data_IF_857056660894
#
_entry.id   IF_857056660894
#
_cell.length_a   1.000
_cell.length_b   1.000
_cell.length_c   1.000
_cell.angle_alpha   90.00
_cell.angle_beta   90.00
_cell.angle_gamma   90.00
#
_symmetry.space_group_name_H-M   'P 1'
#
loop_
_entity.id
_entity.type
_entity.pdbx_description
1 polymer ?
#
# COMPACT_ATOMS: atom_id res chain seq x y z
N UNK A 1 -6.36 10.29 14.44
CA UNK A 1 -5.49 9.83 14.11
C UNK A 1 -5.20 9.34 12.73
N UNK A 2 -6.40 8.30 12.64
CA UNK A 2 -6.73 7.15 11.19
C UNK A 2 -7.05 8.72 9.74
N UNK A 3 -7.57 9.86 10.12
CA UNK A 3 -8.27 10.73 9.44
C UNK A 3 -7.01 11.43 8.57
N UNK A 4 -5.73 11.91 9.52
CA UNK A 4 -4.85 13.00 8.80
C UNK A 4 -3.71 11.63 7.95
N UNK A 5 -4.30 10.68 8.34
CA UNK A 5 -3.47 9.21 7.35
C UNK A 5 -3.98 9.15 6.30
N UNK A 6 -5.05 9.18 6.23
CA UNK A 6 -5.96 8.92 4.95
C UNK A 6 -5.85 10.41 4.02
N UNK A 7 -5.93 11.45 4.45
CA UNK A 7 -6.09 12.74 4.20
C UNK A 7 -4.32 12.60 3.19
N UNK A 8 -3.61 11.80 3.83
CA UNK A 8 -2.13 12.73 3.51
C UNK A 8 -1.59 11.80 2.41
N UNK A 9 -2.31 10.28 2.48
CA UNK A 9 -2.45 9.77 0.92
C UNK A 9 -2.99 9.81 -0.27
N UNK A 10 -4.52 10.93 0.03
CA UNK A 10 -5.23 10.94 -1.06
C UNK A 10 -4.41 12.44 -1.63
N UNK A 11 -3.59 13.19 -1.16
CA UNK A 11 -3.22 14.37 -1.17
C UNK A 11 -1.84 14.06 -1.84
N UNK A 12 -1.48 12.89 -2.22
CA UNK A 12 -0.23 12.11 -2.87
C UNK A 12 -0.63 11.88 -4.24
N UNK A 13 -0.55 13.01 -5.48
CA UNK A 13 -0.98 12.96 -6.73
C UNK A 13 -0.06 11.60 -7.61
N UNK A 14 1.69 11.39 -6.82
CA UNK A 14 2.01 9.94 -7.69
C UNK A 14 0.90 8.71 -7.23
N UNK A 15 0.28 8.31 -6.36
CA UNK A 15 -0.44 7.43 -5.99
C UNK A 15 -1.35 7.24 -7.00
N UNK A 16 -1.85 8.40 -7.65
CA UNK A 16 -2.88 7.89 -8.30
C UNK A 16 -2.16 8.40 -10.42
N UNK A 17 -1.40 8.92 -10.58
CA UNK A 17 -1.21 9.49 -11.74
C UNK A 17 -0.61 8.23 -12.65
N UNK A 18 -1.59 8.36 -13.60
CA UNK A 18 -1.46 7.28 -14.86
C UNK A 18 -2.35 5.81 -14.63
N UNK A 19 -2.96 6.09 -13.11
CA UNK A 19 -3.75 4.91 -12.86
C UNK A 19 -5.61 5.11 -13.51
N UNK A 20 -6.53 4.26 -13.74
CA UNK A 20 -7.51 4.57 -13.88
C UNK A 20 -8.29 4.91 -12.64
N UNK A 21 -9.49 5.45 -12.58
CA UNK A 21 -10.19 6.22 -11.38
C UNK A 21 -10.58 4.60 -10.99
N UNK A 22 -10.65 3.91 -10.92
CA UNK A 22 -11.18 2.35 -10.31
C UNK A 22 -9.65 1.94 -9.79
N UNK A 23 -8.70 2.00 -10.27
CA UNK A 23 -7.13 1.49 -9.81
C UNK A 23 -6.62 2.61 -8.72
N UNK A 24 -6.68 3.45 -8.94
CA UNK A 24 -6.32 4.69 -7.98
C UNK A 24 -7.62 4.23 -6.90
N UNK A 25 -8.42 4.23 -6.80
CA UNK A 25 -9.57 3.90 -5.85
C UNK A 25 -8.82 2.81 -5.02
N UNK A 26 -8.69 1.60 -5.85
CA UNK A 26 -8.03 0.11 -5.21
C UNK A 26 -7.36 0.46 -4.09
N UNK A 27 -5.63 1.10 -5.11
CA UNK A 27 -4.57 1.71 -4.14
C UNK A 27 -4.78 2.21 -3.08
N UNK A 28 -5.69 3.21 -3.07
CA UNK A 28 -5.66 4.16 -1.79
C UNK A 28 -6.45 3.35 -0.76
N UNK A 29 -7.87 2.81 -1.20
CA UNK A 29 -8.01 1.78 -0.15
C UNK A 29 -7.46 0.71 0.38
N UNK A 30 -6.65 0.20 -0.14
CA UNK A 30 -5.31 -0.70 0.06
C UNK A 30 -4.83 -0.17 1.19
N UNK A 31 -3.86 0.97 0.65
CA UNK A 31 -2.95 1.92 1.38
C UNK A 31 -3.45 2.58 2.75
N UNK A 32 -4.93 2.81 2.71
CA UNK A 32 -5.44 3.81 3.97
C UNK A 32 -5.97 2.10 5.01
N UNK A 33 -6.05 0.99 4.31
CA UNK A 33 -6.18 0.16 5.59
C UNK A 33 -4.78 -0.51 6.18
N UNK A 34 -3.88 -0.28 4.94
CA UNK A 34 -2.77 -1.06 6.14
C UNK A 34 -1.99 0.24 6.81
N UNK A 35 -2.22 1.53 6.58
CA UNK A 35 -2.42 2.67 7.49
C UNK A 35 -2.72 2.42 8.63
N UNK A 36 -4.04 2.27 8.89
CA UNK A 36 -5.00 2.07 9.84
C UNK A 36 -4.19 0.83 10.79
N UNK A 37 -4.29 -0.26 10.12
CA UNK A 37 -3.40 -1.43 10.83
C UNK A 37 -2.44 -0.71 11.47
N UNK A 38 -1.35 -0.37 11.05
CA UNK A 38 -0.38 -0.05 11.77
C UNK A 38 -0.78 1.28 12.81
N UNK A 39 -1.85 1.88 12.56
CA UNK A 39 -1.97 3.25 13.70
C UNK A 39 -2.42 2.25 15.06
N UNK A 40 -3.29 1.52 14.83
CA UNK A 40 -4.20 0.43 15.88
C UNK A 40 -2.86 -0.10 16.36
N UNK A 41 -2.35 -0.58 15.63
CA UNK A 41 -0.89 -2.19 16.05
C UNK A 41 0.00 -0.78 17.44
N UNK A 42 0.22 0.62 17.03
CA UNK A 42 1.56 1.44 17.50
C UNK A 42 0.37 2.20 19.05
N UNK A 43 -0.89 2.17 18.97
CA UNK A 43 -1.78 2.57 19.81
C UNK A 43 -2.16 1.71 20.74
N UNK A 44 -1.94 0.59 20.49
CA UNK A 44 -2.10 -0.61 21.47
C UNK A 44 -1.20 -1.36 22.09
N UNK A 45 0.29 -1.18 21.25
CA UNK A 45 1.50 -1.38 21.73
C UNK A 45 2.62 -0.75 22.75
N UNK A 46 2.02 0.26 22.67
CA UNK A 46 3.05 1.60 23.87
C UNK A 46 2.60 3.02 23.43
N UNK A 47 1.43 3.33 24.05
CA UNK A 47 0.62 4.77 24.23
C UNK A 47 2.25 6.12 23.82
N UNK A 48 3.15 6.04 24.31
CA UNK A 48 4.85 6.47 24.23
C UNK A 48 5.24 6.00 22.48
N UNK A 49 5.22 5.39 21.67
CA UNK A 49 5.53 5.56 20.56
C UNK A 49 5.99 6.95 19.90
N UNK A 50 7.25 6.84 19.62
CA UNK A 50 7.88 7.84 19.16
C UNK A 50 7.06 8.58 17.45
N UNK A 51 6.83 9.96 17.79
CA UNK A 51 5.80 9.94 16.41
C UNK A 51 6.55 9.81 15.16
N UNK A 52 8.16 10.09 15.08
CA UNK A 52 9.24 9.96 14.18
C UNK A 52 8.67 8.22 13.57
N UNK A 53 8.59 6.75 14.59
CA UNK A 53 8.28 5.86 13.67
C UNK A 53 7.09 5.64 13.21
N UNK A 54 6.10 6.14 13.22
CA UNK A 54 4.55 6.23 12.41
C UNK A 54 4.87 7.09 11.03
N UNK A 55 5.62 8.41 11.39
CA UNK A 55 6.25 9.49 10.21
C UNK A 55 6.85 8.32 8.97
N UNK A 56 8.12 7.23 9.96
CA UNK A 56 9.40 6.66 8.78
C UNK A 56 8.30 6.03 8.19
N UNK A 57 7.50 4.70 9.00
CA UNK A 57 6.47 4.07 8.44
C UNK A 57 5.30 4.24 7.36
N UNK A 58 4.94 5.72 7.61
CA UNK A 58 3.99 6.52 6.36
C UNK A 58 4.75 6.65 5.45
N UNK A 59 6.35 6.92 5.27
CA UNK A 59 7.01 7.42 4.07
C UNK A 59 7.14 6.34 4.10
N UNK A 60 7.25 5.08 3.97
CA UNK A 60 7.38 3.52 3.79
C UNK A 60 6.26 3.38 2.76
N UNK A 61 5.00 3.94 3.18
CA UNK A 61 3.72 3.10 2.69
C UNK A 61 3.48 4.23 0.99
N UNK A 62 3.88 5.23 1.43
CA UNK A 62 4.05 6.28 0.38
C UNK A 62 4.54 5.68 -0.86
N UNK A 63 6.20 5.32 -0.28
CA UNK A 63 6.61 4.98 -1.70
C UNK A 63 6.71 3.65 -2.16
N UNK A 64 6.19 2.60 -1.14
CA UNK A 64 5.43 1.15 -1.87
C UNK A 64 4.91 1.81 -3.07
N UNK A 65 3.23 2.35 -2.73
CA UNK A 65 2.14 2.93 -3.36
C UNK A 65 2.92 3.23 -4.70
N UNK A 66 3.53 4.47 -4.66
CA UNK A 66 4.43 4.96 -5.88
C UNK A 66 4.76 4.22 -6.41
N UNK A 67 5.94 3.14 -6.08
CA UNK A 67 6.42 1.92 -6.73
C UNK A 67 5.45 1.11 -7.63
N UNK A 68 4.13 0.59 -6.88
CA UNK A 68 3.22 0.20 -7.58
C UNK A 68 2.61 0.95 -8.69
N UNK A 69 1.76 1.78 -8.49
CA UNK A 69 1.28 2.66 -9.04
C UNK A 69 2.09 3.02 -10.42
N UNK A 70 3.51 2.92 -10.39
CA UNK A 70 4.87 3.13 -11.39
C UNK A 70 4.57 1.66 -11.84
N UNK A 71 4.42 0.38 -11.54
CA UNK A 71 5.16 -0.54 -11.78
C UNK A 71 3.89 -0.67 -12.81
N UNK A 72 2.35 -0.52 -12.16
CA UNK A 72 1.31 -0.79 -12.82
C UNK A 72 1.26 -0.19 -14.30
N UNK A 73 1.31 1.50 -14.37
CA UNK A 73 1.45 2.17 -15.73
C UNK A 73 2.81 1.59 -16.52
N UNK A 74 3.91 1.43 -16.08
CA UNK A 74 5.09 1.13 -16.67
C UNK A 74 5.04 -0.64 -17.52
N UNK A 75 4.44 -1.72 -16.75
CA UNK A 75 4.34 -2.98 -17.51
C UNK A 75 2.79 -3.28 -17.83
N UNK A 76 1.69 -2.26 -17.76
CA UNK A 76 0.49 -2.34 -18.06
C UNK A 76 -0.18 -3.60 -17.19
N UNK A 77 0.42 -3.42 -15.94
CA UNK A 77 -0.41 -4.60 -15.02
C UNK A 77 -1.39 -3.94 -14.12
N UNK A 78 -3.05 -4.92 -13.97
CA UNK A 78 -3.34 -4.26 -12.76
C UNK A 78 -3.10 -4.23 -11.30
N UNK A 79 -3.76 -3.42 -10.67
CA UNK A 79 -3.00 -2.62 -9.49
C UNK A 79 -3.38 -3.66 -8.60
N UNK A 80 -4.69 -4.53 -8.93
CA UNK A 80 -5.36 -5.28 -7.81
C UNK A 80 -4.42 -6.68 -7.99
N UNK A 81 -3.54 -7.16 -8.96
CA UNK A 81 -2.78 -8.02 -9.36
C UNK A 81 -1.41 -7.95 -8.58
N UNK A 82 -0.90 -6.34 -8.52
CA UNK A 82 0.15 -6.16 -7.54
C UNK A 82 -0.31 -5.80 -6.33
N UNK A 83 -1.54 -5.81 -5.47
CA UNK A 83 -1.55 -5.73 -4.06
C UNK A 83 -1.88 -7.27 -4.06
N UNK A 84 -2.37 -8.09 -4.85
CA UNK A 84 -2.02 -9.30 -4.66
C UNK A 84 -1.11 -10.35 -4.47
N UNK A 85 0.08 -9.67 -5.15
CA UNK A 85 1.36 -9.89 -5.42
C UNK A 85 2.43 -10.12 -3.87
N UNK A 86 1.84 -7.95 -3.40
CA UNK A 86 2.51 -7.92 -2.82
C UNK A 86 1.88 -8.27 -0.83
N UNK A 87 0.57 -8.73 -1.24
CA UNK A 87 0.18 -9.85 0.13
C UNK A 87 0.35 -11.40 0.16
N UNK A 88 0.98 -11.77 -0.49
CA UNK A 88 1.34 -13.02 -0.98
C UNK A 88 2.90 -12.64 -0.35
N UNK A 89 3.32 -11.99 -0.59
CA UNK A 89 5.14 -11.90 -0.33
C UNK A 89 4.77 -11.36 1.14
N UNK A 90 3.76 -10.72 1.97
CA UNK A 90 3.99 -10.26 3.19
C UNK A 90 3.72 -11.38 3.91
N UNK A 91 2.87 -12.26 3.56
CA UNK A 91 2.07 -13.76 4.07
C UNK A 91 2.95 -14.61 4.61
N UNK A 92 3.93 -15.05 3.42
CA UNK A 92 5.17 -16.08 3.81
C UNK A 92 6.17 -15.23 2.59
N UNK A 93 6.70 -14.54 3.55
CA UNK A 93 8.26 -14.60 2.96
C UNK A 93 9.30 -15.36 2.10
N UNK A 94 9.21 -16.31 2.26
CA UNK A 94 9.76 -17.74 1.97
C UNK A 94 9.07 -18.42 1.11
N UNK A 95 7.83 -17.93 0.73
CA UNK A 95 7.16 -18.80 -0.29
C UNK A 95 7.31 -18.52 -1.52
N UNK A 96 7.52 -19.75 -2.39
CA UNK A 96 8.28 -19.30 -4.24
C UNK A 96 7.01 -18.59 -4.85
N UNK A 97 7.72 -18.18 -5.58
CA UNK A 97 6.32 -16.78 -6.44
C UNK A 97 5.09 -18.43 -7.26
N UNK A 98 4.06 -17.92 -7.01
CA UNK A 98 3.00 -18.52 -7.90
C UNK A 98 3.44 -18.47 -9.06
N UNK A 99 3.24 -19.69 -9.77
CA UNK A 99 3.39 -19.65 -11.17
C UNK A 99 2.14 -18.99 -11.61
N UNK A 100 1.86 -17.53 -12.84
CA UNK A 100 1.10 -16.91 -13.76
C UNK A 100 -0.30 -18.13 -13.77
N UNK A 101 -1.09 -17.64 -13.16
CA UNK A 101 -2.40 -18.31 -13.24
C UNK A 101 -2.41 -18.19 -15.04
N UNK A 102 -2.26 -19.30 -15.68
CA UNK A 102 -2.35 -19.48 -17.52
C UNK A 102 -3.82 -19.64 -17.25
N UNK A 103 -4.43 -18.21 -17.72
CA UNK A 103 -5.94 -18.00 -18.24
C UNK A 103 -5.72 -19.30 -19.58
N UNK A 104 -6.47 -19.87 -19.35
CA UNK A 104 -6.77 -21.07 -20.45
C UNK A 104 -8.36 -20.26 -21.62
#
# INVERSE_FOLDING_TARGET
MVSRIAERLLEDEGLTEGLSDEQAQELLSWLIEIAEDLAQQNDEANPLHDADEIRASMTQLQRLGREMARLSRSFNIPIEELIDLVELAWEDPEAPPAPPAMRA
#
